data_IF_169603102686
#
_entry.id   IF_169603102686
#
_cell.length_a   1.000
_cell.length_b   1.000
_cell.length_c   1.000
_cell.angle_alpha   90.00
_cell.angle_beta   90.00
_cell.angle_gamma   90.00
#
_symmetry.space_group_name_H-M   'P 1'
#
loop_
_entity.id
_entity.type
_entity.pdbx_description
1 polymer ?
#
# COMPACT_ATOMS: atom_id res chain seq x y z
N UNK A 1 3.79 -4.76 4.85
CA UNK A 1 4.47 -5.68 6.05
C UNK A 1 3.08 -5.79 6.93
N UNK A 2 2.89 -7.12 7.11
CA UNK A 2 2.07 -7.66 8.00
C UNK A 2 2.42 -8.05 9.63
N UNK A 3 2.08 -7.15 10.55
CA UNK A 3 2.09 -7.27 12.01
C UNK A 3 1.26 -7.73 12.49
N UNK A 4 1.06 -9.03 13.37
CA UNK A 4 0.66 -9.76 14.31
C UNK A 4 -0.37 -10.58 13.32
N UNK A 5 -0.54 -10.25 12.15
CA UNK A 5 -1.53 -11.46 11.03
C UNK A 5 -1.92 -10.92 10.58
N UNK A 6 -2.66 -9.39 11.40
CA UNK A 6 -4.26 -8.74 11.40
C UNK A 6 -3.68 -7.25 10.63
N UNK A 7 -3.11 -6.55 11.05
CA UNK A 7 -3.01 -5.51 10.94
C UNK A 7 -1.46 -4.89 9.51
N UNK A 8 -2.18 -4.64 8.27
CA UNK A 8 -0.85 -4.05 7.39
C UNK A 8 -0.56 -2.48 7.41
N UNK A 9 1.05 -2.51 7.47
CA UNK A 9 1.39 -1.14 7.24
C UNK A 9 2.01 -1.10 5.33
N UNK A 10 2.22 -0.04 5.43
CA UNK A 10 3.34 0.43 4.09
C UNK A 10 4.48 1.06 4.69
N UNK A 11 5.81 0.47 4.07
CA UNK A 11 6.95 0.37 4.28
C UNK A 11 7.84 1.08 2.90
N UNK A 12 8.12 2.19 3.35
CA UNK A 12 9.09 3.24 2.56
C UNK A 12 10.66 2.81 2.37
N UNK A 13 11.68 2.08 2.16
CA UNK A 13 13.13 2.05 2.61
C UNK A 13 14.33 2.78 1.52
N UNK A 14 14.61 4.12 2.14
CA UNK A 14 15.39 4.75 1.90
C UNK A 14 16.87 4.34 1.91
N UNK A 15 17.44 3.51 1.14
CA UNK A 15 18.90 3.28 1.57
C UNK A 15 19.55 4.33 1.60
N UNK A 16 19.71 5.21 0.34
CA UNK A 16 20.78 6.36 0.88
C UNK A 16 20.70 7.07 2.22
N UNK A 17 19.45 7.54 2.66
CA UNK A 17 19.56 7.87 4.02
C UNK A 17 19.74 6.73 5.18
N UNK A 18 19.57 5.67 5.08
CA UNK A 18 19.37 4.92 6.23
C UNK A 18 17.79 4.64 6.67
N UNK A 19 16.96 5.15 6.44
CA UNK A 19 15.67 5.08 6.72
C UNK A 19 14.43 4.27 6.67
N UNK A 20 13.84 3.63 7.05
CA UNK A 20 12.47 3.33 6.83
C UNK A 20 11.37 4.34 7.32
N UNK A 21 10.70 4.61 6.60
CA UNK A 21 9.57 5.54 6.50
C UNK A 21 8.14 4.29 6.50
N UNK A 22 7.18 4.54 7.41
CA UNK A 22 5.85 3.45 8.18
C UNK A 22 4.47 3.86 7.34
N UNK A 23 4.03 3.98 6.55
CA UNK A 23 2.86 3.81 6.85
C UNK A 23 1.65 2.81 7.16
N UNK A 24 1.43 3.68 8.37
CA UNK A 24 0.30 3.26 9.45
C UNK A 24 -0.89 4.12 9.39
N UNK A 25 -2.23 3.02 8.66
CA UNK A 25 -3.44 3.87 8.62
C UNK A 25 -4.43 3.35 10.00
N UNK A 26 -3.93 2.61 10.74
CA UNK A 26 -4.61 2.64 12.02
C UNK A 26 -3.64 2.46 13.64
N UNK A 27 -3.20 3.71 13.61
CA UNK A 27 -1.65 3.75 14.68
C UNK A 27 -2.78 2.92 16.21
N UNK A 28 -3.98 3.49 16.55
CA UNK A 28 -4.76 3.12 17.74
C UNK A 28 -4.35 1.61 17.58
N UNK A 29 -4.39 0.63 16.90
CA UNK A 29 -4.29 -0.95 16.71
C UNK A 29 -2.37 -1.22 17.04
N UNK A 30 -1.52 -0.25 16.92
CA UNK A 30 -0.28 -0.66 17.51
C UNK A 30 0.42 0.25 17.90
N UNK A 31 1.07 0.05 19.41
CA UNK A 31 1.52 1.09 20.32
C UNK A 31 2.93 1.16 19.82
N UNK A 32 3.21 2.34 19.95
CA UNK A 32 4.58 2.21 19.14
C UNK A 32 5.78 1.38 19.73
N UNK A 33 5.84 0.51 21.08
CA UNK A 33 6.72 -0.56 21.49
C UNK A 33 6.31 -1.83 20.88
N UNK A 34 5.24 -2.08 20.10
CA UNK A 34 5.01 -2.82 19.45
C UNK A 34 5.55 -2.96 17.80
N UNK A 35 5.11 -1.81 17.91
CA UNK A 35 6.01 -1.75 16.10
C UNK A 35 7.13 -1.89 16.34
N UNK A 36 8.30 -0.98 17.56
CA UNK A 36 9.53 -0.90 17.65
C UNK A 36 10.17 -2.46 17.83
N UNK A 37 9.03 -3.48 18.25
CA UNK A 37 9.47 -5.15 17.91
C UNK A 37 9.52 -5.52 16.86
N UNK A 38 8.12 -4.85 15.81
CA UNK A 38 8.08 -5.49 14.31
C UNK A 38 9.63 -4.90 13.58
N UNK A 39 9.72 -3.61 13.84
CA UNK A 39 11.06 -2.82 13.64
C UNK A 39 12.09 -3.53 13.07
N UNK A 40 12.23 -3.66 14.76
CA UNK A 40 13.71 -4.29 14.78
C UNK A 40 14.55 -4.83 14.13
N UNK A 41 13.83 -6.14 13.59
CA UNK A 41 14.64 -6.88 12.68
C UNK A 41 14.55 -6.05 11.30
N UNK A 42 13.69 -5.38 10.64
CA UNK A 42 13.87 -4.52 9.69
C UNK A 42 15.15 -3.62 9.77
N UNK A 43 15.56 -2.92 10.80
CA UNK A 43 16.33 -1.50 10.97
C UNK A 43 17.34 -2.53 11.17
N UNK A 44 17.71 -3.86 11.60
CA UNK A 44 18.88 -4.08 12.18
C UNK A 44 19.40 -5.41 10.43
N UNK A 45 19.54 -4.69 9.33
CA UNK A 45 19.97 -5.82 8.63
C UNK A 45 21.49 -5.37 8.40
N UNK A 46 22.34 -6.55 9.13
CA UNK A 46 23.49 -6.95 8.81
C UNK A 46 24.33 -5.98 10.07
N UNK A 47 25.07 -5.35 9.03
CA UNK A 47 26.25 -4.30 10.30
C UNK A 47 26.03 -3.09 10.02
N UNK A 48 24.48 -2.62 9.05
CA UNK A 48 23.94 -1.13 9.20
C UNK A 48 22.53 -0.79 10.07
N UNK A 49 22.61 -0.50 10.93
CA UNK A 49 21.75 0.11 11.50
C UNK A 49 20.50 1.34 10.59
N UNK A 50 19.45 1.17 10.11
CA UNK A 50 18.49 2.07 9.76
C UNK A 50 17.90 2.54 10.96
N UNK A 51 17.63 4.01 10.87
CA UNK A 51 16.68 4.58 11.44
C UNK A 51 15.00 4.46 11.32
N UNK A 52 13.83 4.70 11.82
CA UNK A 52 12.55 4.83 11.12
C UNK A 52 11.85 5.46 11.89
N UNK A 53 10.56 5.78 11.41
CA UNK A 53 9.86 6.87 11.54
C UNK A 53 8.64 6.33 10.96
N UNK A 54 7.17 6.84 12.06
CA UNK A 54 5.92 6.43 11.93
C UNK A 54 5.83 8.02 10.49
N UNK A 55 4.75 7.92 9.51
CA UNK A 55 4.12 9.04 8.75
C UNK A 55 3.29 9.78 9.55
N UNK A 56 3.65 11.09 9.46
CA UNK A 56 2.19 12.16 10.85
C UNK A 56 1.50 12.47 9.80
N UNK A 57 0.26 12.81 9.92
CA UNK A 57 -0.95 13.86 8.84
C UNK A 57 -0.75 13.13 7.99
N UNK A 58 -0.95 11.79 7.84
CA UNK A 58 -1.69 10.55 6.88
C UNK A 58 -3.16 10.20 7.16
N UNK A 59 -3.75 9.48 6.68
CA UNK A 59 -5.33 9.25 6.64
C UNK A 59 -5.40 8.36 7.89
N UNK A 60 -5.73 8.63 8.29
CA UNK A 60 -6.02 7.51 9.32
C UNK A 60 -7.38 6.58 9.23
N UNK A 61 -7.53 5.28 9.54
CA UNK A 61 -8.66 4.67 9.06
C UNK A 61 -9.35 4.64 10.37
N UNK A 62 -10.95 4.75 10.33
CA UNK A 62 -11.85 4.66 11.25
C UNK A 62 -12.70 3.29 11.74
N UNK A 63 -12.13 2.51 10.67
CA UNK A 63 -12.69 0.87 10.56
C UNK A 63 -12.29 0.21 10.49
N UNK A 64 -12.38 -1.45 10.84
CA UNK A 64 -11.90 -3.17 10.44
C UNK A 64 -11.57 -2.92 9.18
N UNK A 65 -10.58 -3.35 8.60
CA UNK A 65 -10.05 -4.72 7.78
C UNK A 65 -9.75 -3.26 6.57
N UNK A 66 -9.28 -1.84 6.54
CA UNK A 66 -8.76 -1.50 5.36
C UNK A 66 -7.45 -1.47 5.12
N UNK A 67 -6.61 -1.64 6.57
CA UNK A 67 -5.24 -1.64 6.66
C UNK A 67 -4.51 -2.04 5.99
N UNK A 68 -4.88 -3.18 4.81
CA UNK A 68 -4.27 -3.76 3.90
C UNK A 68 -4.29 -2.72 2.48
N UNK A 69 -5.85 -2.37 1.86
CA UNK A 69 -5.92 -1.43 0.85
C UNK A 69 -5.44 -0.07 1.32
N UNK A 70 -5.10 0.35 2.49
CA UNK A 70 -4.63 1.93 2.72
C UNK A 70 -3.31 2.00 2.53
N UNK A 71 -2.73 1.19 2.85
CA UNK A 71 -0.94 0.35 2.84
C UNK A 71 -0.44 0.43 1.70
N UNK A 72 -1.48 -0.28 1.19
CA UNK A 72 -0.89 -0.70 -0.95
C UNK A 72 -1.11 0.82 -1.40
N UNK A 73 -2.13 2.05 -0.63
CA UNK A 73 -2.40 3.19 -1.21
C UNK A 73 -1.63 4.45 -0.82
N UNK A 74 -1.17 4.30 -0.06
CA UNK A 74 0.16 4.76 0.70
C UNK A 74 1.27 4.67 -0.13
N UNK A 75 1.48 3.59 -0.55
CA UNK A 75 2.88 3.25 -1.21
C UNK A 75 2.84 3.94 -2.83
N UNK A 76 1.43 4.15 -3.21
CA UNK A 76 1.43 4.19 -4.55
C UNK A 76 1.84 5.77 -4.51
N UNK A 77 0.82 6.48 -3.73
CA UNK A 77 1.08 8.12 -3.34
C UNK A 77 2.32 7.96 -3.31
N UNK A 78 3.18 7.81 -2.24
CA UNK A 78 4.33 7.91 -2.41
C UNK A 78 5.32 7.57 -3.36
N UNK A 79 5.13 6.90 -4.01
CA UNK A 79 5.83 6.68 -5.31
C UNK A 79 5.50 7.32 -6.53
N UNK A 80 4.36 8.19 -6.42
CA UNK A 80 3.76 9.08 -7.21
C UNK A 80 4.41 10.22 -7.39
N UNK A 81 5.05 10.83 -5.60
CA UNK A 81 5.63 12.29 -4.73
C UNK A 81 4.47 13.13 -4.40
N UNK A 82 2.97 12.07 -4.15
CA UNK A 82 1.94 12.42 -3.84
C UNK A 82 1.43 12.97 -2.03
N UNK A 83 2.25 13.27 -1.59
CA UNK A 83 2.50 12.68 0.31
C UNK A 83 1.61 13.73 0.99
N UNK A 84 1.77 14.57 0.31
CA UNK A 84 0.70 15.98 1.25
C UNK A 84 -0.62 15.44 0.56
N UNK A 85 -0.85 15.14 -0.10
CA UNK A 85 -2.54 14.63 -0.53
C UNK A 85 -2.94 13.37 0.42
N UNK A 86 -1.79 11.94 0.92
CA UNK A 86 -2.40 11.07 1.64
C UNK A 86 -3.34 11.65 2.61
N UNK A 87 -3.56 12.83 3.54
CA UNK A 87 -3.81 13.54 4.33
C UNK A 87 -5.53 13.81 3.74
N UNK A 88 -5.30 13.76 3.20
CA UNK A 88 -6.68 14.12 2.07
C UNK A 88 -7.76 13.12 1.77
N UNK A 89 -7.25 11.70 2.03
CA UNK A 89 -8.24 10.52 1.82
C UNK A 89 -9.36 10.80 2.53
N UNK A 90 -10.93 10.49 2.39
CA UNK A 90 -11.45 10.30 2.81
C UNK A 90 -12.19 8.87 3.05
N UNK A 91 -13.35 7.93 3.66
CA UNK A 91 -13.68 6.96 3.64
C UNK A 91 -14.01 6.51 2.70
N UNK A 92 -14.61 7.65 1.23
CA UNK A 92 -15.06 7.26 0.28
C UNK A 92 -14.25 6.61 -0.90
N UNK A 93 -12.86 7.75 -0.66
CA UNK A 93 -11.82 7.08 -1.20
C UNK A 93 -11.38 6.05 -1.42
N UNK A 94 -11.08 5.76 0.10
CA UNK A 94 -11.45 4.03 0.08
C UNK A 94 -12.05 3.06 0.15
N UNK A 95 -12.98 3.66 -0.18
CA UNK A 95 -14.50 2.40 -0.83
C UNK A 95 -14.04 2.31 -2.48
N UNK A 96 -13.54 3.56 -3.21
CA UNK A 96 -13.67 3.41 -4.68
C UNK A 96 -11.93 3.03 -4.52
N UNK A 97 -10.65 3.02 -4.31
CA UNK A 97 -9.70 2.35 -3.84
C UNK A 97 -10.19 0.59 -3.94
N UNK A 98 -11.18 0.23 -3.06
CA UNK A 98 -10.88 -1.22 -2.65
C UNK A 98 -12.09 -2.00 -3.82
N UNK A 99 -12.83 -0.99 -4.17
CA UNK A 99 -13.48 -1.59 -5.81
C UNK A 99 -13.04 -1.65 -6.73
N UNK A 100 -11.45 -0.67 -7.06
CA UNK A 100 -10.60 -0.63 -7.84
C UNK A 100 -10.08 -2.05 -7.96
N UNK A 101 -9.34 -2.25 -6.84
CA UNK A 101 -8.17 -3.06 -6.85
C UNK A 101 -8.97 -4.34 -6.77
N UNK A 102 -10.42 -4.76 -6.20
CA UNK A 102 -11.12 -6.07 -6.86
C UNK A 102 -11.36 -5.95 -8.12
N UNK A 103 -11.66 -5.23 -9.02
CA UNK A 103 -12.18 -5.24 -9.99
C UNK A 103 -10.81 -5.36 -11.09
N UNK A 104 -9.56 -4.99 -10.55
CA UNK A 104 -8.14 -5.17 -11.07
C UNK A 104 -7.63 -6.42 -11.07
N UNK A 105 -7.89 -7.18 -9.80
CA UNK A 105 -7.64 -8.65 -9.29
C UNK A 105 -8.82 -9.26 -10.54
N UNK A 106 -9.98 -8.91 -10.50
CA UNK A 106 -11.25 -9.83 -11.38
C UNK A 106 -10.78 -10.12 -12.81
N UNK A 107 -10.40 -8.56 -13.13
CA UNK A 107 -9.63 -8.98 -14.75
C UNK A 107 -8.35 -9.35 -15.46
N UNK A 108 -7.12 -9.56 -14.04
CA UNK A 108 -5.98 -10.34 -14.13
C UNK A 108 -6.03 -11.84 -14.09
N UNK A 109 -6.72 -12.01 -13.20
CA UNK A 109 -7.26 -13.40 -12.63
C UNK A 109 -8.45 -14.36 -12.88
N UNK A 110 -9.32 -13.40 -13.45
CA UNK A 110 -10.76 -13.88 -13.92
C UNK A 110 -11.01 -13.68 -15.29
N UNK A 111 -10.78 -12.70 -15.48
CA UNK A 111 -11.26 -11.95 -16.77
C UNK A 111 -10.82 -12.69 -18.21
N UNK A 112 -9.75 -13.23 -18.16
CA UNK A 112 -8.92 -14.16 -19.37
C UNK A 112 -9.01 -15.88 -18.92
N UNK A 113 -9.63 -16.11 -19.84
CA UNK A 113 -10.14 -17.44 -19.78
C UNK A 113 -8.99 -18.48 -20.25
N UNK A 114 -7.93 -18.09 -20.53
CA UNK A 114 -6.44 -18.48 -20.76
C UNK A 114 -5.86 -18.75 -19.51
N UNK A 115 -5.76 -17.93 -18.32
CA UNK A 115 -5.29 -17.85 -17.05
C UNK A 115 -5.65 -18.41 -16.40
N UNK A 116 -6.69 -19.62 -16.40
CA UNK A 116 -7.09 -20.24 -15.50
C UNK A 116 -5.78 -21.52 -15.49
N UNK A 117 -4.71 -21.74 -15.40
CA UNK A 117 -3.98 -22.55 -14.73
C UNK A 117 -3.15 -22.19 -13.65
N UNK A 118 -3.44 -22.86 -12.56
CA UNK A 118 -3.47 -23.24 -11.00
C UNK A 118 -1.95 -22.86 -10.55
N UNK A 119 -1.04 -22.43 -11.64
CA UNK A 119 0.09 -21.55 -10.91
C UNK A 119 0.61 -19.79 -11.09
N UNK A 120 -0.04 -20.01 -9.79
CA UNK A 120 0.21 -17.93 -9.12
C UNK A 120 1.65 -17.71 -10.12
N UNK A 121 1.38 -16.55 -11.17
CA UNK A 121 2.62 -16.54 -11.53
C UNK A 121 2.72 -14.78 -11.57
N UNK A 122 3.57 -14.42 -10.60
CA UNK A 122 4.21 -13.10 -10.16
C UNK A 122 3.49 -11.79 -10.91
N UNK A 123 3.39 -11.22 -9.87
CA UNK A 123 2.78 -9.70 -10.40
C UNK A 123 3.52 -9.28 -10.83
N UNK A 124 3.51 -7.95 -11.58
CA UNK A 124 4.26 -6.90 -12.40
C UNK A 124 3.51 -5.72 -12.48
N UNK A 125 4.03 -4.72 -11.68
CA UNK A 125 3.56 -3.85 -11.18
C UNK A 125 2.74 -2.65 -11.77
N UNK A 126 2.46 -2.57 -13.29
CA UNK A 126 1.89 -1.44 -14.08
C UNK A 126 1.29 -1.01 -14.61
N UNK A 127 -0.21 -1.32 -13.68
CA UNK A 127 -1.41 -1.08 -14.11
C UNK A 127 -2.14 0.01 -12.74
N UNK A 128 -1.32 0.41 -11.66
CA UNK A 128 -1.91 0.93 -10.47
C UNK A 128 -1.77 2.62 -10.55
N UNK A 129 -1.21 3.15 -11.70
CA UNK A 129 -0.67 4.87 -11.85
C UNK A 129 -2.33 5.40 -12.55
N UNK A 130 -3.20 5.30 -12.27
CA UNK A 130 -4.28 6.12 -12.82
C UNK A 130 -5.38 6.76 -11.48
N UNK A 131 -4.80 7.35 -11.27
CA UNK A 131 -6.03 8.38 -10.15
C UNK A 131 -7.37 8.96 -10.79
N UNK A 132 -8.57 8.37 -10.98
CA UNK A 132 -9.78 8.37 -10.96
C UNK A 132 -10.00 9.57 -12.37
N UNK A 133 -9.30 9.06 -13.81
CA UNK A 133 -10.24 9.28 -14.83
C UNK A 133 -11.12 8.27 -15.26
N UNK A 134 -11.93 8.63 -15.54
CA UNK A 134 -13.40 7.83 -16.29
C UNK A 134 -12.31 6.88 -18.11
N UNK A 135 -12.58 5.75 -17.52
CA UNK A 135 -12.02 5.03 -19.03
C UNK A 135 -12.94 5.35 -20.01
N UNK A 136 -11.91 5.99 -20.99
CA UNK A 136 -12.82 6.03 -22.38
C UNK A 136 -12.54 5.08 -22.72
N UNK A 137 -13.55 4.24 -23.45
CA UNK A 137 -13.46 2.94 -24.28
C UNK A 137 -12.98 3.38 -25.92
N UNK A 138 -12.13 4.51 -26.22
CA UNK A 138 -12.20 4.80 -27.83
C UNK A 138 -10.89 5.94 -27.86
N UNK A 139 -9.47 5.42 -27.44
CA UNK A 139 -8.56 5.92 -27.93
C UNK A 139 -7.73 4.72 -28.22
N UNK A 140 -7.95 4.15 -29.69
CA UNK A 140 -6.29 3.18 -30.03
C UNK A 140 -4.95 3.71 -29.67
N UNK A 141 -3.58 2.75 -29.17
CA UNK A 141 -3.23 2.83 -28.83
C UNK A 141 -2.31 3.18 -30.07
N UNK A 142 -1.31 3.90 -30.70
CA UNK A 142 -0.62 4.25 -31.46
C UNK A 142 0.95 4.46 -30.10
#
# INVERSE_FOLDING_TARGET
MNWGGDHWVGLCIKLTEGHVMVFDSYVPHTEIEVAEGHMCSVVKEGLRIYSWSRAEGIYHNKRGGDCGPCAAKFIEMHAAGLTEEMSQITDKDVDRFREQYAMDCYEEFMGDAKICTPELKRCTPTTCVDFGRPCNPRTPLL
#
